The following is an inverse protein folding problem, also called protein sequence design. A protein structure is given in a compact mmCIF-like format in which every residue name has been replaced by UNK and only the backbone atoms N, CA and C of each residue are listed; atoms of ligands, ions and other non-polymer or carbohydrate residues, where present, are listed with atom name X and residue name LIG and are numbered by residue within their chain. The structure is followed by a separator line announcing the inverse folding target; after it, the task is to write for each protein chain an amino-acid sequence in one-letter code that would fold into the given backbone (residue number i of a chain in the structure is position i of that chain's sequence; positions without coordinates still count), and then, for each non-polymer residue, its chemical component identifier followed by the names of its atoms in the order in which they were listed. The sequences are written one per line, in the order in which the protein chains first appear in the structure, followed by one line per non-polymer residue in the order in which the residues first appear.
data_IF_079768363342
#
_entry.id   IF_079768363342
#
_cell.length_a   1.000
_cell.length_b   1.000
_cell.length_c   1.000
_cell.angle_alpha   90.00
_cell.angle_beta   90.00
_cell.angle_gamma   90.00
#
_symmetry.space_group_name_H-M   'P 1'
#
loop_
_entity.id
_entity.type
_entity.pdbx_description
1 polymer ?
#
# COMPACT_ATOMS: atom_id res chain seq x y z
N UNK A 1 3.62 -8.87 3.81
CA UNK A 1 3.35 -7.49 3.87
C UNK A 1 1.80 -7.40 3.89
N UNK A 2 1.29 -6.43 4.81
CA UNK A 2 -0.45 -6.10 5.10
C UNK A 2 -0.91 -5.34 4.48
N UNK A 3 -1.80 -5.77 3.43
CA UNK A 3 -2.99 -4.30 3.17
C UNK A 3 -3.81 -4.28 4.08
N UNK A 4 -4.18 -2.90 4.45
CA UNK A 4 -5.12 -2.53 5.19
C UNK A 4 -5.28 -0.94 4.89
N UNK A 5 -7.10 -1.15 4.96
CA UNK A 5 -7.47 0.67 4.60
C UNK A 5 -7.85 1.31 5.73
N UNK A 6 -6.94 2.27 5.83
CA UNK A 6 -6.54 3.02 6.91
C UNK A 6 -7.94 4.26 7.17
N UNK A 7 -8.95 3.66 6.27
CA UNK A 7 -10.56 4.37 7.15
C UNK A 7 -11.28 2.98 7.86
N UNK A 8 -12.22 3.25 8.23
CA UNK A 8 -13.19 2.03 8.55
C UNK A 8 -13.83 1.22 7.56
N UNK A 9 -14.35 0.01 7.67
CA UNK A 9 -14.79 -0.99 7.16
C UNK A 9 -16.45 -0.36 6.46
N UNK A 10 -16.35 0.62 5.64
CA UNK A 10 -17.94 1.42 5.40
C UNK A 10 -18.97 0.72 4.94
N UNK A 11 -18.84 -0.43 4.73
CA UNK A 11 -19.72 -1.39 4.27
C UNK A 11 -20.72 -1.85 5.26
N UNK A 12 -19.76 -2.19 6.28
CA UNK A 12 -20.15 -2.88 7.78
C UNK A 12 -20.44 -1.82 8.69
N UNK A 13 -22.25 -1.82 8.72
CA UNK A 13 -23.02 -0.73 9.64
C UNK A 13 -22.64 -1.30 11.02
N UNK A 14 -22.34 -2.45 11.71
CA UNK A 14 -21.82 -2.76 12.87
C UNK A 14 -20.56 -2.04 12.90
N UNK A 15 -19.56 -2.61 12.42
CA UNK A 15 -18.24 -1.81 12.43
C UNK A 15 -18.10 -0.45 12.68
N UNK A 16 -18.80 0.39 11.50
CA UNK A 16 -18.72 1.51 11.41
C UNK A 16 -19.09 2.40 12.77
N UNK A 17 -20.44 1.64 13.03
CA UNK A 17 -21.18 2.19 14.39
C UNK A 17 -19.76 2.11 15.63
N UNK A 18 -19.33 1.11 15.94
CA UNK A 18 -18.88 0.68 16.91
C UNK A 18 -17.65 1.41 16.91
N UNK A 19 -16.93 1.23 15.52
CA UNK A 19 -15.36 2.17 15.01
C UNK A 19 -15.57 4.15 15.64
N UNK A 20 -16.75 4.37 15.02
CA UNK A 20 -17.20 5.48 14.85
C UNK A 20 -16.70 6.22 13.63
N UNK A 21 -16.35 5.58 12.51
CA UNK A 21 -15.93 6.10 11.22
C UNK A 21 -17.18 6.93 10.79
N UNK A 22 -16.41 8.08 10.31
CA UNK A 22 -16.97 8.94 9.55
C UNK A 22 -16.86 9.15 7.91
N UNK A 23 -17.16 8.66 6.99
CA UNK A 23 -16.68 9.04 5.41
C UNK A 23 -16.15 10.15 5.26
N UNK A 24 -15.42 10.73 4.45
CA UNK A 24 -14.93 11.76 3.99
C UNK A 24 -13.91 12.39 4.87
N UNK A 25 -13.71 13.85 5.02
CA UNK A 25 -12.57 14.80 5.28
C UNK A 25 -12.61 14.93 6.59
N UNK A 26 -13.57 14.22 7.80
CA UNK A 26 -13.46 14.08 9.18
C UNK A 26 -11.92 13.68 9.73
N UNK A 27 -11.90 14.50 10.77
CA UNK A 27 -10.61 14.24 11.83
C UNK A 27 -10.54 13.01 12.48
N UNK A 28 -11.58 12.24 12.55
CA UNK A 28 -11.78 10.56 13.11
C UNK A 28 -10.91 10.63 14.16
N UNK A 29 -10.80 11.26 15.32
CA UNK A 29 -10.14 11.15 16.07
C UNK A 29 -10.57 9.73 16.65
N UNK A 30 -11.57 9.70 17.34
CA UNK A 30 -12.13 8.34 17.87
C UNK A 30 -12.20 7.04 17.24
N UNK A 31 -12.49 7.29 15.83
CA UNK A 31 -12.04 6.47 15.15
C UNK A 31 -10.28 5.79 14.74
N UNK A 32 -9.85 7.06 14.73
CA UNK A 32 -8.39 6.46 14.92
C UNK A 32 -7.90 5.76 15.90
N UNK A 33 -7.79 6.43 17.42
CA UNK A 33 -7.78 5.53 18.28
C UNK A 33 -8.29 4.32 18.47
N UNK A 34 -9.06 3.62 17.94
CA UNK A 34 -9.69 2.36 18.44
C UNK A 34 -8.78 1.46 16.94
N UNK A 35 -8.76 2.16 15.68
CA UNK A 35 -8.03 1.47 14.88
C UNK A 35 -6.97 0.98 14.85
N UNK A 36 -6.05 1.95 15.95
CA UNK A 36 -4.47 1.91 16.12
C UNK A 36 -4.61 0.50 17.39
N UNK A 37 -5.66 0.41 18.20
CA UNK A 37 -5.75 -0.42 18.69
C UNK A 37 -5.89 -1.73 17.97
N UNK A 38 -6.51 -2.38 17.20
CA UNK A 38 -6.80 -2.62 16.37
C UNK A 38 -5.47 -3.47 15.44
N UNK A 39 -5.27 -2.41 14.97
CA UNK A 39 -3.60 -2.59 14.03
C UNK A 39 -2.67 -3.20 14.64
N UNK A 40 -2.28 -2.42 16.92
CA UNK A 40 -1.79 -3.03 17.27
C UNK A 40 -1.70 -4.61 17.77
N UNK A 41 -3.02 -5.13 18.10
CA UNK A 41 -3.29 -5.96 18.14
C UNK A 41 -3.03 -7.13 17.31
N UNK A 42 -3.12 -6.79 16.01
CA UNK A 42 -3.26 -7.76 14.79
C UNK A 42 -1.15 -7.73 14.81
N UNK A 43 -0.90 -6.39 14.21
CA UNK A 43 1.10 -6.28 14.80
C UNK A 43 1.51 -7.23 15.86
N UNK A 44 1.05 -7.36 17.10
CA UNK A 44 1.34 -7.73 18.38
C UNK A 44 1.13 -9.43 17.39
N UNK A 45 0.25 -9.72 17.41
CA UNK A 45 -0.24 -11.22 17.35
C UNK A 45 0.57 -12.15 15.67
N UNK A 46 0.94 -11.32 15.06
CA UNK A 46 1.94 -11.61 13.54
C UNK A 46 2.78 -11.50 14.16
N UNK A 47 3.39 -10.77 15.24
CA UNK A 47 4.93 -10.54 15.06
C UNK A 47 5.89 -10.22 13.80
N UNK A 48 6.92 -10.96 13.70
CA UNK A 48 7.86 -10.99 12.53
C UNK A 48 7.23 -12.02 11.45
N UNK A 49 6.44 -12.27 11.35
CA UNK A 49 5.32 -12.72 10.17
C UNK A 49 4.91 -12.12 9.09
N UNK A 50 4.74 -11.25 9.77
CA UNK A 50 4.79 -9.60 8.89
C UNK A 50 5.45 -8.78 8.81
N UNK A 51 6.14 -8.69 7.35
CA UNK A 51 7.28 -7.45 7.58
C UNK A 51 7.21 -6.17 7.04
N UNK A 52 5.83 -6.14 7.02
CA UNK A 52 5.12 -4.40 6.29
C UNK A 52 4.01 -4.20 6.32
N UNK A 53 3.68 -3.13 6.41
CA UNK A 53 2.17 -2.47 5.92
C UNK A 53 1.83 -1.23 4.91
N UNK A 54 0.97 -1.94 3.98
CA UNK A 54 0.33 -0.69 2.89
C UNK A 54 -0.97 -0.36 3.37
N UNK A 55 -0.51 1.11 3.91
CA UNK A 55 -2.14 1.77 4.62
C UNK A 55 -2.96 2.48 3.19
N UNK A 56 -3.99 1.66 2.80
CA UNK A 56 -5.01 2.25 1.67
C UNK A 56 -6.02 3.49 2.33
N UNK A 57 -6.01 4.00 1.28
CA UNK A 57 -7.29 5.28 1.52
C UNK A 57 -6.86 6.60 2.67
N UNK A 58 -5.52 6.77 2.60
CA UNK A 58 -4.81 8.10 3.35
C UNK A 58 -5.35 9.18 2.32
N UNK A 59 -6.68 9.36 1.71
CA UNK A 59 -7.24 10.43 0.88
C UNK A 59 -7.10 11.96 1.16
N UNK A 60 -7.44 12.11 3.06
CA UNK A 60 -7.55 13.38 3.41
C UNK A 60 -6.20 13.27 4.66
N UNK A 61 -5.33 13.63 3.96
CA UNK A 61 -3.63 13.65 5.04
C UNK A 61 -3.75 14.76 5.97
N UNK A 62 -4.52 16.42 5.26
CA UNK A 62 -3.92 17.14 6.28
C UNK A 62 -5.33 17.54 7.06
N UNK A 63 -6.28 16.61 6.58
CA UNK A 63 -7.32 16.58 8.09
C UNK A 63 -7.14 15.73 8.77
N UNK A 64 -6.85 14.30 8.76
CA UNK A 64 -7.13 13.22 9.67
C UNK A 64 -5.04 12.55 10.30
N UNK A 65 -4.59 13.26 9.79
CA UNK A 65 -3.19 12.02 9.77
C UNK A 65 -1.90 13.29 9.95
N UNK A 66 -1.85 14.62 9.46
CA UNK A 66 -0.35 15.19 9.26
C UNK A 66 -0.58 16.31 10.59
N UNK A 67 -1.88 16.36 11.25
CA UNK A 67 -2.19 16.81 12.51
C UNK A 67 -1.49 16.53 14.40
N UNK A 68 -1.90 16.87 15.05
CA UNK A 68 -1.43 16.17 16.28
C UNK A 68 -2.10 14.87 16.27
N UNK A 69 -1.29 13.87 17.33
CA UNK A 69 -2.18 12.64 17.32
C UNK A 69 -3.67 12.34 17.74
N UNK A 70 -4.49 10.83 17.47
CA UNK A 70 -3.65 10.04 16.68
C UNK A 70 -2.97 10.62 15.32
N UNK A 71 -2.11 10.39 14.33
CA UNK A 71 -1.73 10.61 13.17
C UNK A 71 -0.78 9.50 12.18
N UNK A 72 -0.07 9.79 11.46
CA UNK A 72 0.72 8.90 10.60
C UNK A 72 1.81 8.41 11.69
N UNK A 73 2.62 9.10 12.81
CA UNK A 73 2.86 8.75 13.29
C UNK A 73 2.49 7.27 14.36
N UNK A 74 1.66 7.54 14.90
CA UNK A 74 1.05 6.65 15.85
C UNK A 74 0.51 5.69 15.01
N UNK A 75 0.10 5.81 14.00
CA UNK A 75 -0.45 4.77 12.83
C UNK A 75 0.89 3.67 12.82
N UNK A 76 1.94 4.63 12.45
CA UNK A 76 3.35 3.61 11.91
C UNK A 76 3.60 2.77 13.35
N UNK A 77 3.68 3.50 14.51
CA UNK A 77 4.41 3.09 15.86
C UNK A 77 2.78 1.57 16.21
N UNK A 78 1.64 2.21 15.94
CA UNK A 78 0.78 0.58 16.18
C UNK A 78 1.11 -0.54 14.93
N UNK A 79 1.23 -0.17 13.74
CA UNK A 79 1.84 -1.30 12.69
C UNK A 79 3.34 -2.25 13.63
N UNK A 80 4.14 -1.16 14.03
CA UNK A 80 5.15 -1.35 14.41
C UNK A 80 5.22 -2.42 15.78
N UNK A 81 3.99 -2.91 16.52
CA UNK A 81 4.12 -3.03 17.80
C UNK A 81 4.93 -4.06 18.03
N UNK A 82 4.49 -5.45 17.24
CA UNK A 82 4.68 -6.33 17.33
C UNK A 82 5.70 -7.02 16.37
N UNK A 83 6.66 -5.78 15.78
CA UNK A 83 7.96 -6.09 14.86
C UNK A 83 8.18 -4.71 14.71
N UNK A 84 9.30 -4.44 15.39
CA UNK A 84 9.62 -2.74 14.94
C UNK A 84 10.39 -2.55 14.62
N UNK A 85 11.27 -3.68 13.30
CA UNK A 85 11.55 -3.82 11.64
C UNK A 85 10.53 -3.60 10.68
N UNK A 86 8.97 -4.01 10.57
CA UNK A 86 7.79 -3.89 9.56
C UNK A 86 8.40 -2.26 9.29
N UNK A 87 7.84 -2.72 7.68
CA UNK A 87 8.32 -1.22 6.68
C UNK A 87 6.61 -1.04 6.70
N UNK A 88 6.65 0.64 6.47
CA UNK A 88 5.03 1.15 6.85
C UNK A 88 5.21 1.71 5.06
N UNK A 89 3.76 1.81 4.86
CA UNK A 89 3.63 2.61 3.29
C UNK A 89 2.31 3.52 3.72
N UNK A 90 1.72 4.54 3.69
CA UNK A 90 0.46 5.43 3.71
C UNK A 90 0.13 6.18 2.06
N UNK A 91 -1.20 5.22 1.58
CA UNK A 91 -1.25 5.48 0.54
C UNK A 91 -2.15 6.18 0.14
N UNK A 92 -2.28 7.45 -0.69
CA UNK A 92 -3.74 8.73 -1.15
C UNK A 92 -4.30 8.20 -1.84
N UNK A 93 -3.98 6.97 -3.12
CA UNK A 93 -5.05 6.95 -3.99
C UNK A 93 -4.01 6.50 -5.44
N UNK A 94 -4.77 6.50 -6.12
CA UNK A 94 -3.93 6.24 -7.65
C UNK A 94 -3.55 7.65 -8.15
N UNK A 95 -2.31 7.36 -8.15
CA UNK A 95 -1.29 9.16 -8.57
C UNK A 95 0.21 8.50 -9.50
N UNK A 96 -0.03 9.02 -10.84
CA UNK A 96 0.86 8.13 -11.41
C UNK A 96 2.24 9.24 -11.29
N UNK A 97 2.36 10.62 -10.63
CA UNK A 97 3.39 11.39 -10.16
C UNK A 97 3.66 10.46 -8.60
N UNK A 98 5.35 9.85 -8.73
CA UNK A 98 5.38 9.28 -7.42
C UNK A 98 5.81 10.19 -6.36
N UNK A 99 5.21 9.95 -5.09
CA UNK A 99 5.84 10.75 -4.03
C UNK A 99 5.74 9.78 -2.36
N UNK A 100 6.50 10.71 -1.51
CA UNK A 100 6.51 10.05 0.02
C UNK A 100 5.16 11.12 0.62
N UNK A 101 4.19 10.14 0.90
CA UNK A 101 3.01 10.67 2.09
C UNK A 101 3.25 11.61 3.32
N UNK A 102 4.22 11.08 3.82
CA UNK A 102 4.62 10.88 5.41
C UNK A 102 6.39 10.67 5.50
N UNK A 103 6.89 11.33 7.08
CA UNK A 103 8.43 10.88 7.38
C UNK A 103 8.20 10.16 7.79
N UNK A 104 6.78 9.44 8.08
CA UNK A 104 7.22 8.21 9.30
C UNK A 104 6.37 6.53 8.42
N UNK A 105 6.48 7.01 6.79
CA UNK A 105 6.30 5.84 5.97
C UNK A 105 8.05 5.33 5.66
N UNK A 106 8.37 3.78 5.44
CA UNK A 106 10.13 3.50 4.95
C UNK A 106 9.76 3.61 3.42
N UNK A 107 8.78 3.54 2.57
CA UNK A 107 8.87 3.26 1.13
C UNK A 107 7.00 4.09 0.72
N UNK A 108 7.36 4.08 -0.33
CA UNK A 108 6.56 5.47 -1.16
C UNK A 108 5.35 4.30 -1.68
N UNK A 109 3.64 4.57 -1.10
CA UNK A 109 2.62 3.22 -1.80
C UNK A 109 2.57 2.98 -3.13
N UNK A 110 2.84 4.69 -4.36
CA UNK A 110 3.20 3.86 -5.32
C UNK A 110 1.90 3.51 -5.97
N UNK A 111 0.62 3.81 -5.59
CA UNK A 111 -0.50 3.02 -6.16
C UNK A 111 -0.47 4.22 -8.03
N UNK A 112 -0.54 3.02 -8.79
CA UNK A 112 -1.10 3.40 -10.18
C UNK A 112 -2.06 2.63 -11.21
N UNK A 113 -2.59 2.70 -12.09
CA UNK A 113 -3.55 2.02 -12.50
C UNK A 113 -3.05 2.18 -13.73
N UNK A 114 -1.37 2.90 -14.49
CA UNK A 114 -1.38 2.91 -16.26
C UNK A 114 0.52 3.25 -15.65
N UNK A 115 0.97 1.62 -15.73
CA UNK A 115 2.63 2.13 -15.85
C UNK A 115 3.12 2.50 -16.67
N UNK A 116 2.56 2.82 -18.02
CA UNK A 116 3.25 3.76 -19.05
C UNK A 116 3.07 5.58 -18.48
N UNK A 117 2.48 5.16 -17.80
CA UNK A 117 2.66 6.97 -17.45
C UNK A 117 3.55 7.19 -16.03
N UNK A 118 4.01 6.18 -15.20
CA UNK A 118 4.46 6.91 -14.43
C UNK A 118 5.39 7.94 -14.49
N UNK A 119 5.93 8.41 -13.33
CA UNK A 119 6.52 9.97 -13.25
C UNK A 119 7.13 9.74 -11.94
N UNK A 120 8.72 9.39 -12.12
CA UNK A 120 9.45 9.19 -10.96
C UNK A 120 10.29 10.65 -11.24
N UNK A 121 9.99 11.56 -10.02
CA UNK A 121 10.96 12.83 -10.05
C UNK A 121 11.62 13.12 -8.48
N UNK A 122 12.98 13.69 -8.51
CA UNK A 122 13.78 13.36 -7.28
C UNK A 122 13.80 12.31 -6.48
N UNK A 123 14.03 11.36 -7.52
CA UNK A 123 14.05 10.18 -6.83
C UNK A 123 16.34 10.12 -6.82
N UNK A 124 16.58 9.58 -5.79
CA UNK A 124 18.23 9.48 -5.64
C UNK A 124 18.46 8.30 -5.21
N UNK A 125 19.33 7.40 -5.85
CA UNK A 125 19.59 6.34 -5.03
C UNK A 125 18.05 4.87 -4.68
N UNK A 126 16.93 5.13 -5.67
CA UNK A 126 15.74 4.50 -5.09
C UNK A 126 15.37 4.78 -4.57
N UNK A 127 15.21 5.92 -3.76
CA UNK A 127 14.57 6.76 -3.04
C UNK A 127 14.09 8.10 -2.91
N UNK A 128 12.62 8.41 -2.57
CA UNK A 128 11.89 9.84 -2.61
C UNK A 128 11.69 10.12 -1.27
N UNK A 129 12.12 10.81 -0.73
CA UNK A 129 12.25 11.89 0.44
C UNK A 129 12.59 10.86 1.32
N UNK A 130 13.60 10.23 1.40
CA UNK A 130 13.84 8.99 2.24
C UNK A 130 12.87 7.83 2.28
N UNK A 131 12.38 8.03 1.77
CA UNK A 131 11.20 6.74 1.53
C UNK A 131 12.32 5.49 0.10
N UNK A 132 11.87 4.42 0.86
CA UNK A 132 12.16 3.38 -0.86
C UNK A 132 10.87 3.78 -1.75
N UNK A 133 11.76 3.94 -3.41
CA UNK A 133 10.99 4.26 -4.03
C UNK A 133 10.83 2.93 -4.19
N UNK A 134 8.81 2.44 -4.27
CA UNK A 134 8.23 1.44 -4.57
C UNK A 134 6.93 1.74 -5.58
N UNK A 135 6.53 1.11 -6.44
CA UNK A 135 5.30 1.55 -7.26
C UNK A 135 4.49 -0.10 -7.04
N UNK A 136 3.07 0.07 -6.62
CA UNK A 136 2.18 -1.03 -6.92
C UNK A 136 1.34 -0.47 -8.15
N UNK A 137 1.18 -1.35 -9.39
CA UNK A 137 -0.19 -1.56 -10.29
C UNK A 137 -0.45 -3.15 -10.44
N UNK A 138 -1.74 -3.12 -11.01
CA UNK A 138 -2.64 -4.97 -11.37
C UNK A 138 -1.87 -5.12 -12.76
N UNK A 139 -1.83 -6.51 -12.75
CA UNK A 139 -1.59 -7.09 -13.60
C UNK A 139 -3.32 -8.17 -14.65
N UNK A 140 -4.27 -7.86 -13.57
CA UNK A 140 -5.38 -8.05 -14.52
C UNK A 140 -6.08 -6.68 -14.86
N UNK A 141 -7.27 -6.64 -15.47
CA UNK A 141 -8.29 -5.51 -15.77
C UNK A 141 -8.41 -4.88 -14.66
N UNK A 142 -8.65 -5.18 -13.41
CA UNK A 142 -9.08 -4.68 -12.54
C UNK A 142 -8.07 -5.33 -10.99
N UNK A 143 -7.84 -4.33 -10.12
CA UNK A 143 -7.43 -5.39 -8.98
C UNK A 143 -7.86 -6.47 -8.07
N UNK A 144 -7.40 -6.92 -8.55
CA UNK A 144 -7.14 -8.54 -7.87
C UNK A 144 -8.45 -9.34 -8.95
N UNK A 145 -8.84 -9.21 -10.51
CA UNK A 145 -9.65 -9.63 -10.85
C UNK A 145 -8.79 -9.61 -12.67
N UNK A 146 -9.97 -10.59 -13.50
CA UNK A 146 -9.53 -10.60 -14.69
C UNK A 146 -8.42 -10.89 -15.56
N UNK A 147 -8.45 -10.59 -16.47
CA UNK A 147 -7.35 -10.81 -17.45
C UNK A 147 -6.24 -10.24 -17.63
N UNK A 148 -5.04 -10.91 -17.92
CA UNK A 148 -3.62 -10.22 -18.26
C UNK A 148 -4.00 -8.82 -19.01
N UNK A 149 -3.97 -7.94 -18.91
CA UNK A 149 -4.04 -6.50 -19.50
C UNK A 149 -2.63 -6.19 -20.46
N UNK A 150 -1.66 -6.49 -19.96
CA UNK A 150 -0.64 -6.34 -20.57
C UNK A 150 0.34 -7.66 -21.14
N UNK A 151 1.54 -7.21 -22.30
CA UNK A 151 1.85 -8.56 -22.39
C UNK A 151 3.04 -8.58 -21.43
N UNK A 152 3.93 -9.88 -21.82
CA UNK A 152 5.13 -10.16 -20.64
C UNK A 152 6.46 -9.06 -20.99
N UNK A 153 7.03 -8.77 -22.03
CA UNK A 153 7.80 -7.76 -22.04
C UNK A 153 7.48 -6.50 -21.52
N UNK A 154 6.49 -5.75 -21.62
CA UNK A 154 5.96 -4.46 -21.15
C UNK A 154 6.09 -4.63 -19.48
N UNK A 155 5.40 -5.83 -18.84
CA UNK A 155 5.72 -6.08 -17.68
C UNK A 155 6.92 -6.18 -17.38
N UNK A 156 7.71 -7.00 -17.81
CA UNK A 156 9.29 -7.09 -18.00
C UNK A 156 9.59 -5.52 -18.10
N UNK A 157 9.92 -4.32 -18.68
CA UNK A 157 10.38 -3.40 -19.28
C UNK A 157 10.17 -2.56 -17.66
N UNK A 158 8.82 -2.41 -17.58
CA UNK A 158 8.50 -1.68 -16.72
C UNK A 158 9.41 -1.88 -15.03
N UNK A 159 9.26 -3.11 -14.79
CA UNK A 159 9.84 -3.73 -13.66
C UNK A 159 11.63 -3.35 -13.61
N UNK A 160 11.90 -3.80 -15.09
CA UNK A 160 13.37 -3.36 -14.72
C UNK A 160 14.05 -1.50 -15.58
N UNK A 161 12.57 -1.42 -15.71
CA UNK A 161 13.29 0.21 -15.64
C UNK A 161 13.32 0.85 -14.17
N UNK A 162 12.42 0.35 -13.50
CA UNK A 162 12.53 0.98 -11.78
C UNK A 162 13.71 0.29 -11.09
N UNK A 163 13.81 -0.74 -11.53
CA UNK A 163 15.44 -1.16 -10.67
C UNK A 163 16.38 -1.18 -11.21
N UNK A 164 16.71 -0.65 -12.45
CA UNK A 164 17.57 0.70 -12.47
C UNK A 164 18.04 2.07 -11.83
N UNK A 165 16.63 2.24 -11.37
CA UNK A 165 17.22 3.50 -10.49
C UNK A 165 16.74 3.21 -9.20
N UNK A 166 17.26 1.94 -8.64
CA UNK A 166 16.52 1.35 -7.66
C UNK A 166 15.72 1.26 -6.76
N UNK A 167 14.65 1.39 -7.42
CA UNK A 167 13.11 1.19 -6.83
C UNK A 167 12.27 -0.04 -7.17
N UNK A 168 11.80 -0.36 -6.81
CA UNK A 168 11.14 -1.89 -6.41
C UNK A 168 9.85 -1.95 -7.03
N UNK A 169 9.02 -2.67 -7.95
CA UNK A 169 7.96 -2.53 -8.02
C UNK A 169 7.11 -4.33 -7.38
N UNK A 170 5.57 -4.45 -7.42
CA UNK A 170 4.88 -4.84 -6.55
C UNK A 170 3.42 -5.23 -7.47
N UNK A 171 3.12 -5.96 -7.92
CA UNK A 171 2.35 -6.56 -8.65
C UNK A 171 1.06 -7.19 -7.89
N UNK A 172 -0.31 -6.24 -7.69
CA UNK A 172 -1.58 -7.08 -7.60
C UNK A 172 -1.80 -8.36 -8.95
N UNK A 173 -2.14 -9.13 -8.42
CA UNK A 173 -2.25 -10.23 -9.41
C UNK A 173 -3.67 -11.23 -8.83
N UNK A 174 -4.60 -11.01 -10.28
CA UNK A 174 -6.23 -11.87 -9.40
C UNK A 174 -6.12 -13.40 -9.09
N UNK A 175 -6.53 -13.81 -7.88
CA UNK A 175 -6.48 -15.32 -7.71
C UNK A 175 -7.62 -16.13 -8.13
N UNK A 176 -7.46 -17.32 -8.50
CA UNK A 176 -9.11 -17.95 -8.98
C UNK A 176 -9.81 -18.67 -7.43
N UNK A 177 -10.86 -18.93 -7.57
CA UNK A 177 -11.93 -19.06 -6.23
C UNK A 177 -11.03 -20.53 -5.26
N UNK A 178 -10.11 -21.15 -6.09
CA UNK A 178 -9.82 -22.20 -5.43
C UNK A 178 -8.23 -21.90 -4.95
N UNK A 179 -8.07 -20.52 -4.64
CA UNK A 179 -6.95 -19.49 -4.35
C UNK A 179 -5.20 -19.94 -4.95
N UNK A 180 -5.48 -20.01 -6.17
CA UNK A 180 -4.31 -20.42 -7.09
C UNK A 180 -4.27 -19.47 -8.02
N UNK A 181 -3.00 -18.63 -8.05
CA UNK A 181 -2.88 -17.54 -9.61
C UNK A 181 -2.99 -18.26 -10.63
N UNK A 182 -3.51 -17.89 -11.89
CA UNK A 182 -3.81 -18.45 -13.10
C UNK A 182 -2.30 -18.88 -13.62
N UNK A 183 -1.99 -19.84 -14.82
CA UNK A 183 -0.99 -20.08 -15.06
C UNK A 183 -0.47 -18.93 -15.88
N UNK A 184 -1.28 -18.04 -16.76
CA UNK A 184 -0.76 -16.28 -17.76
C UNK A 184 -0.24 -15.81 -16.97
N UNK A 185 -0.44 -15.35 -15.46
CA UNK A 185 0.09 -14.32 -14.40
C UNK A 185 1.04 -15.36 -14.00
N UNK A 186 1.51 -16.37 -13.92
CA UNK A 186 2.71 -16.73 -13.08
C UNK A 186 3.58 -17.02 -14.28
N UNK A 187 3.26 -16.62 -15.73
CA UNK A 187 4.35 -17.04 -16.59
C UNK A 187 4.91 -15.24 -16.57
N UNK A 188 4.22 -14.66 -16.17
CA UNK A 188 4.90 -13.26 -16.72
C UNK A 188 5.36 -12.87 -14.96
N UNK A 189 5.29 -13.60 -14.22
CA UNK A 189 5.67 -13.23 -12.79
C UNK A 189 7.60 -13.92 -12.91
N UNK A 190 7.03 -15.07 -13.73
CA UNK A 190 8.54 -16.28 -13.65
C UNK A 190 9.43 -15.25 -14.74
N UNK A 191 8.98 -14.70 -15.68
CA UNK A 191 9.76 -13.55 -16.81
C UNK A 191 10.22 -12.66 -15.99
N UNK A 192 10.15 -11.94 -15.27
CA UNK A 192 10.09 -10.67 -14.39
C UNK A 192 11.67 -11.24 -13.21
N UNK A 193 11.01 -12.65 -12.70
CA UNK A 193 11.72 -13.34 -12.07
C UNK A 193 13.57 -13.41 -12.07
N UNK A 194 13.42 -13.92 -13.42
CA UNK A 194 14.89 -14.04 -14.32
C UNK A 194 15.87 -12.74 -14.75
#
# INVERSE_FOLDING_TARGET
MVYLPSGGPAQDHTAVKALGWQTGAHRNTEFQIKWQQVIREWSERWGAKVSGWWFDGCYWPNTMYRRSAPNFATFAAAARAGNPQSAVAFNPGVFHRILSMSPYEDYTAGEIDLPEKIMVRRAEDGRIDGAQLQILSHLGEKWGMGSPRFSTEQVVAWVRKLEDQGGVFTWDVPVEANGHISPLFIDQLTAIGR
#
